data_IF_912711685958
#
_entry.id   IF_912711685958
#
_cell.length_a   1.000
_cell.length_b   1.000
_cell.length_c   1.000
_cell.angle_alpha   90.00
_cell.angle_beta   90.00
_cell.angle_gamma   90.00
#
_symmetry.space_group_name_H-M   'P 1'
#
loop_
_entity.id
_entity.type
_entity.pdbx_description
1 polymer ?
#
# COMPACT_ATOMS: atom_id res chain seq x y z
N UNK A 1 -20.46 8.19 -3.49
CA UNK A 1 -22.26 7.72 -2.98
C UNK A 1 -21.94 6.22 -3.36
N UNK A 2 -23.05 5.81 -2.27
CA UNK A 2 -23.48 4.51 -2.30
C UNK A 2 -24.08 3.84 -3.63
N UNK A 3 -25.24 4.69 -4.42
CA UNK A 3 -25.04 4.38 -5.64
C UNK A 3 -24.40 4.16 -6.69
N UNK A 4 -23.19 4.88 -6.70
CA UNK A 4 -22.39 4.75 -7.67
C UNK A 4 -21.74 3.57 -7.84
N UNK A 5 -21.33 3.07 -6.35
CA UNK A 5 -21.15 1.66 -5.75
C UNK A 5 -21.80 1.12 -6.67
N UNK A 6 -22.90 0.68 -6.28
CA UNK A 6 -23.93 -0.50 -6.89
C UNK A 6 -24.00 -0.47 -8.63
N UNK A 7 -24.03 0.82 -9.11
CA UNK A 7 -24.32 1.23 -10.63
C UNK A 7 -23.10 0.82 -11.38
N UNK A 8 -21.82 0.71 -10.45
CA UNK A 8 -20.43 0.27 -11.51
C UNK A 8 -20.51 -1.19 -11.24
N UNK A 9 -20.92 -1.95 -10.09
CA UNK A 9 -20.90 -3.19 -9.55
C UNK A 9 -22.24 -4.02 -10.67
N UNK A 10 -23.08 -3.03 -10.92
CA UNK A 10 -24.24 -3.82 -11.91
C UNK A 10 -23.92 -4.65 -13.35
N UNK A 11 -24.41 -6.32 -12.57
CA UNK A 11 -23.87 -7.02 -14.32
C UNK A 11 -22.47 -7.49 -14.46
N UNK A 12 -21.85 -7.05 -12.82
CA UNK A 12 -20.42 -8.08 -12.99
C UNK A 12 -19.90 -9.00 -12.48
N UNK A 13 -19.68 -10.18 -12.95
CA UNK A 13 -19.28 -11.53 -12.15
C UNK A 13 -18.26 -11.19 -10.86
N UNK A 14 -17.47 -10.66 -11.01
CA UNK A 14 -16.76 -9.93 -9.66
C UNK A 14 -16.43 -9.14 -9.72
N UNK A 15 -16.10 -8.77 -8.26
CA UNK A 15 -15.56 -7.28 -7.48
C UNK A 15 -14.10 -7.24 -6.89
N UNK A 16 -13.05 -6.10 -7.40
CA UNK A 16 -12.22 -6.08 -6.69
C UNK A 16 -11.85 -4.70 -5.95
N UNK A 17 -11.60 -4.96 -4.85
CA UNK A 17 -11.40 -3.79 -3.71
C UNK A 17 -10.14 -3.61 -3.64
N UNK A 18 -9.32 -2.54 -4.29
CA UNK A 18 -7.85 -2.33 -4.20
C UNK A 18 -7.56 -0.62 -3.89
N UNK A 19 -8.88 -0.53 -3.00
CA UNK A 19 -8.58 1.09 -2.35
C UNK A 19 -8.07 0.59 -1.22
N UNK A 20 -6.63 1.26 -1.49
CA UNK A 20 -6.18 1.51 0.36
C UNK A 20 -5.09 2.92 0.41
N UNK A 21 -5.02 3.72 1.34
CA UNK A 21 -4.01 4.75 1.60
C UNK A 21 -3.10 4.49 2.61
N UNK A 22 -1.93 4.80 2.42
CA UNK A 22 -0.91 5.04 3.79
C UNK A 22 -0.95 5.82 4.77
N UNK A 23 -0.89 7.11 4.55
CA UNK A 23 -1.12 7.90 5.36
C UNK A 23 -3.13 8.61 4.82
N UNK A 24 -3.33 8.89 6.97
CA UNK A 24 -4.52 9.85 6.57
C UNK A 24 -4.05 11.16 6.13
N UNK A 25 -4.79 12.22 6.04
CA UNK A 25 -5.67 13.52 5.80
C UNK A 25 -6.72 13.90 6.43
N UNK A 26 -6.67 14.02 7.59
CA UNK A 26 -8.12 13.95 7.95
C UNK A 26 -8.62 15.55 7.95
N UNK A 27 -7.61 16.71 8.04
CA UNK A 27 -8.34 18.22 7.46
C UNK A 27 -8.97 17.42 5.73
N UNK A 28 -8.92 16.84 5.11
CA UNK A 28 -9.52 16.04 3.87
C UNK A 28 -10.71 15.25 4.08
N UNK A 29 -11.09 14.46 5.19
CA UNK A 29 -12.12 13.77 5.56
C UNK A 29 -11.58 12.87 4.74
N UNK A 30 -9.48 12.41 4.89
CA UNK A 30 -9.51 11.13 4.33
C UNK A 30 -8.77 10.40 5.23
N UNK A 31 -9.24 9.08 6.30
CA UNK A 31 -8.82 8.63 6.75
C UNK A 31 -9.13 7.06 6.73
N UNK A 32 -8.56 6.08 7.62
CA UNK A 32 -8.26 4.79 7.38
C UNK A 32 -9.49 3.68 8.09
N UNK A 33 -10.20 4.52 8.75
CA UNK A 33 -11.64 4.19 8.65
C UNK A 33 -12.68 3.71 7.70
N UNK A 34 -12.41 5.56 7.27
CA UNK A 34 -13.71 5.62 6.23
C UNK A 34 -13.59 5.06 4.39
N UNK A 35 -11.84 5.13 4.35
CA UNK A 35 -11.35 4.64 3.41
C UNK A 35 -11.21 3.11 3.47
N UNK A 36 -10.85 2.54 4.23
CA UNK A 36 -10.64 1.02 4.28
C UNK A 36 -11.14 0.24 4.84
N UNK A 37 -12.19 0.75 6.02
CA UNK A 37 -13.18 0.18 6.36
C UNK A 37 -14.79 0.07 5.73
N UNK A 38 -14.93 1.24 6.17
CA UNK A 38 -16.75 1.72 5.26
C UNK A 38 -16.35 1.66 4.38
N UNK A 39 -15.68 2.08 3.25
CA UNK A 39 -15.77 1.70 1.71
C UNK A 39 -15.57 0.37 1.54
N UNK A 40 -15.24 -0.27 2.38
CA UNK A 40 -14.99 -1.74 1.68
C UNK A 40 -15.90 -2.15 2.00
N UNK A 41 -16.84 -2.27 3.70
CA UNK A 41 -18.01 -2.26 3.87
C UNK A 41 -18.89 -2.68 2.91
N UNK A 42 -19.15 -1.00 2.20
CA UNK A 42 -20.10 -0.39 1.43
C UNK A 42 -20.28 -1.02 0.09
N UNK A 43 -18.94 -1.29 -0.37
CA UNK A 43 -18.70 -2.11 -1.72
C UNK A 43 -19.23 -3.72 -1.62
N UNK A 44 -18.32 -4.57 -0.67
CA UNK A 44 -19.13 -5.65 0.19
C UNK A 44 -20.39 -5.66 0.19
N UNK A 45 -21.15 -4.98 1.07
CA UNK A 45 -22.61 -5.00 1.09
C UNK A 45 -23.43 -4.77 -0.58
N UNK A 46 -23.02 -3.46 -1.49
CA UNK A 46 -23.66 -3.72 -2.59
C UNK A 46 -22.96 -4.73 -3.71
N UNK A 47 -22.17 -5.67 -3.42
CA UNK A 47 -21.90 -6.52 -4.02
C UNK A 47 -22.70 -7.95 -3.70
N UNK A 48 -23.04 -8.21 -2.24
CA UNK A 48 -23.88 -9.10 -1.69
C UNK A 48 -25.17 -8.93 -2.36
N UNK A 49 -25.76 -7.34 -2.63
CA UNK A 49 -27.55 -7.08 -2.67
C UNK A 49 -27.46 -7.43 -4.32
N UNK A 50 -26.32 -7.06 -5.40
CA UNK A 50 -26.46 -7.44 -6.20
C UNK A 50 -26.10 -8.89 -6.71
N UNK A 51 -25.50 -9.74 -6.19
CA UNK A 51 -25.32 -10.92 -6.53
C UNK A 51 -24.05 -11.26 -6.95
N UNK A 52 -23.32 -10.53 -7.08
CA UNK A 52 -22.05 -10.88 -7.27
C UNK A 52 -21.34 -11.92 -6.82
N UNK A 53 -20.79 -12.54 -7.50
CA UNK A 53 -20.45 -14.27 -7.09
C UNK A 53 -18.84 -13.80 -6.18
N UNK A 54 -18.31 -13.62 -7.05
CA UNK A 54 -16.61 -13.39 -6.69
C UNK A 54 -16.49 -11.89 -6.09
N UNK A 55 -15.55 -12.02 -4.56
CA UNK A 55 -15.15 -11.00 -4.25
C UNK A 55 -13.41 -10.83 -3.96
N UNK A 56 -12.66 -9.97 -4.15
CA UNK A 56 -11.35 -10.08 -4.12
C UNK A 56 -11.20 -8.45 -2.91
N UNK A 57 -10.35 -8.47 -1.97
CA UNK A 57 -9.87 -7.97 -1.40
C UNK A 57 -8.61 -7.72 -1.01
N UNK A 58 -8.16 -6.56 -1.35
CA UNK A 58 -6.36 -5.93 -0.73
C UNK A 58 -6.43 -5.55 0.27
N UNK A 59 -6.35 -6.23 0.96
CA UNK A 59 -5.52 -6.12 2.38
C UNK A 59 -4.23 -6.10 2.46
N UNK A 60 -3.06 -6.28 3.55
CA UNK A 60 -1.80 -6.48 3.78
C UNK A 60 -0.95 -7.20 4.63
N UNK A 61 0.37 -7.61 4.59
CA UNK A 61 0.71 -8.32 5.23
C UNK A 61 0.62 -7.67 6.88
N UNK A 62 0.86 -8.93 7.84
CA UNK A 62 0.70 -8.69 9.02
C UNK A 62 -0.62 -7.76 9.40
N UNK A 63 -1.58 -8.10 9.00
CA UNK A 63 -3.31 -7.50 9.15
C UNK A 63 -3.37 -8.51 10.49
N UNK A 64 -3.84 -7.53 11.97
CA UNK A 64 -3.86 -8.09 13.04
C UNK A 64 -5.29 -7.06 14.05
N UNK A 65 -6.23 -7.94 14.69
CA UNK A 65 -6.99 -7.08 15.91
C UNK A 65 -6.82 -6.14 16.51
N UNK A 66 -4.95 -6.42 16.85
CA UNK A 66 -4.64 -5.60 17.79
C UNK A 66 -3.30 -5.11 17.11
N UNK A 67 -3.34 -4.32 16.91
CA UNK A 67 -1.67 -3.20 15.53
C UNK A 67 -2.56 -1.97 15.71
N UNK A 68 -1.62 -1.50 14.12
CA UNK A 68 -1.66 -0.31 14.21
C UNK A 68 -3.22 0.60 13.94
N UNK A 69 -3.29 1.25 13.13
CA UNK A 69 -4.95 1.99 13.20
C UNK A 69 -5.28 1.40 11.67
N UNK A 70 -3.83 1.35 10.71
CA UNK A 70 -3.69 0.70 9.53
C UNK A 70 -4.58 -0.30 9.35
N UNK A 71 -3.63 -1.77 10.07
CA UNK A 71 -3.63 -2.54 10.51
C UNK A 71 -5.31 -3.12 10.48
N UNK A 72 -5.51 -2.39 11.71
CA UNK A 72 -6.71 -2.57 12.73
C UNK A 72 -8.05 -2.08 11.37
N UNK A 73 -7.92 -1.00 10.59
CA UNK A 73 -9.11 -1.04 9.70
C UNK A 73 -8.93 -2.06 8.53
N UNK A 74 -8.13 -2.61 7.67
CA UNK A 74 -8.12 -3.44 6.83
C UNK A 74 -8.54 -4.94 7.75
N UNK A 75 -8.01 -5.68 8.76
CA UNK A 75 -8.26 -6.62 9.81
C UNK A 75 -9.80 -6.64 9.98
N UNK A 76 -10.51 -5.34 10.02
CA UNK A 76 -12.14 -5.06 9.80
C UNK A 76 -12.87 -5.29 8.97
N UNK A 77 -12.29 -4.37 7.82
CA UNK A 77 -12.80 -4.88 6.29
C UNK A 77 -12.41 -6.71 5.84
N UNK A 78 -11.57 -7.09 6.63
CA UNK A 78 -11.45 -8.66 6.02
C UNK A 78 -12.48 -9.27 6.85
N UNK A 79 -12.45 -8.89 8.46
CA UNK A 79 -13.99 -9.82 9.09
C UNK A 79 -15.54 -9.57 8.64
N UNK A 80 -15.21 -8.32 7.91
CA UNK A 80 -16.75 -7.68 7.31
C UNK A 80 -16.85 -9.05 6.47
N UNK A 81 -16.07 -9.44 5.14
CA UNK A 81 -15.86 -9.65 3.85
C UNK A 81 -16.18 -11.37 4.26
N UNK A 82 -15.31 -11.99 5.66
CA UNK A 82 -15.33 -13.39 5.71
C UNK A 82 -17.04 -14.07 6.32
N UNK A 83 -17.71 -12.86 6.75
CA UNK A 83 -19.20 -12.81 7.31
C UNK A 83 -20.36 -12.58 6.39
N UNK A 84 -20.07 -12.75 4.86
CA UNK A 84 -20.62 -12.89 3.57
C UNK A 84 -20.85 -14.06 3.01
N UNK A 85 -21.66 -14.48 2.33
CA UNK A 85 -21.61 -15.55 1.64
C UNK A 85 -21.19 -15.78 0.19
N UNK A 86 -20.24 -14.60 -0.37
CA UNK A 86 -19.50 -14.30 -1.52
C UNK A 86 -18.56 -15.25 -1.53
N UNK A 87 -17.92 -15.64 -2.80
CA UNK A 87 -16.81 -16.55 -3.02
C UNK A 87 -15.53 -15.21 -2.38
N UNK A 88 -14.99 -15.38 -1.60
CA UNK A 88 -14.29 -14.47 -1.60
C UNK A 88 -12.39 -14.80 -1.14
N UNK A 89 -11.84 -13.60 -1.91
CA UNK A 89 -10.18 -13.71 -2.02
C UNK A 89 -9.71 -12.79 -1.25
N UNK A 90 -9.18 -12.76 -0.01
CA UNK A 90 -8.01 -11.92 0.96
C UNK A 90 -6.49 -11.89 0.63
N UNK A 91 -6.20 -11.19 -0.54
CA UNK A 91 -4.30 -10.58 -0.50
C UNK A 91 -4.04 -10.30 0.27
N UNK A 92 -3.15 -10.64 1.12
CA UNK A 92 -2.65 -10.28 2.17
C UNK A 92 -0.65 -9.73 1.60
N UNK A 93 -0.18 -9.10 0.46
CA UNK A 93 0.57 -8.83 0.27
C UNK A 93 1.71 -8.42 1.18
N UNK A 94 2.83 -8.70 0.89
CA UNK A 94 4.56 -7.52 1.14
C UNK A 94 4.56 -6.50 0.54
N UNK A 95 5.67 -5.90 0.80
CA UNK A 95 5.48 -4.61 0.19
C UNK A 95 5.48 -4.93 -0.93
N UNK A 96 4.73 -4.24 -2.26
CA UNK A 96 4.97 -4.03 -3.50
C UNK A 96 5.82 -3.14 -4.19
N UNK A 97 6.95 -3.74 -4.98
CA UNK A 97 7.87 -2.90 -6.10
C UNK A 97 7.46 -2.80 -7.24
N UNK A 98 7.87 -1.82 -7.69
CA UNK A 98 7.51 -0.95 -9.05
C UNK A 98 8.04 -0.40 -9.77
N UNK A 99 7.88 0.35 -10.80
CA UNK A 99 7.96 1.67 -11.01
C UNK A 99 6.72 2.71 -11.26
N UNK A 100 7.11 3.57 -9.95
CA UNK A 100 5.79 4.86 -9.44
C UNK A 100 5.08 5.13 -10.70
N UNK A 101 5.39 5.34 -12.24
CA UNK A 101 4.98 6.42 -12.51
C UNK A 101 4.63 7.66 -12.52
N UNK A 102 5.83 7.91 -12.08
CA UNK A 102 5.33 9.40 -11.23
C UNK A 102 4.88 9.94 -10.04
N UNK A 103 4.07 8.81 -9.54
CA UNK A 103 3.38 8.61 -8.43
C UNK A 103 4.53 8.57 -7.12
N UNK A 104 3.84 9.08 -6.00
CA UNK A 104 4.20 8.61 -4.43
C UNK A 104 4.11 7.49 -4.40
N UNK A 105 4.84 6.25 -4.52
CA UNK A 105 4.63 5.40 -3.47
C UNK A 105 5.71 4.78 -2.49
N UNK A 106 5.62 3.66 -1.74
CA UNK A 106 6.01 3.76 -0.33
C UNK A 106 6.98 3.24 -0.23
N UNK A 107 7.86 2.85 -1.61
CA UNK A 107 9.22 1.85 -1.91
C UNK A 107 10.07 3.78 -2.04
N UNK A 108 9.44 4.87 -2.85
CA UNK A 108 9.79 5.94 -3.72
C UNK A 108 10.00 6.93 -2.09
N UNK A 109 9.51 6.99 -1.16
CA UNK A 109 9.63 7.43 0.12
C UNK A 109 10.40 6.84 0.87
N UNK A 110 10.26 5.72 0.82
CA UNK A 110 11.76 4.90 1.26
C UNK A 110 13.32 5.59 0.95
N UNK A 111 13.12 5.31 -0.17
CA UNK A 111 14.11 6.16 -0.90
C UNK A 111 14.69 7.46 -0.74
N UNK A 112 13.77 8.08 -0.96
CA UNK A 112 13.90 9.38 -0.66
C UNK A 112 13.89 9.69 1.16
N UNK A 113 13.96 9.01 2.22
CA UNK A 113 13.87 8.87 3.33
C UNK A 113 15.47 8.72 3.76
N UNK A 114 15.33 7.23 3.04
CA UNK A 114 16.77 6.38 4.14
C UNK A 114 18.05 6.95 2.99
N UNK A 115 18.34 6.49 1.41
CA UNK A 115 18.64 6.98 0.54
C UNK A 115 19.42 8.54 0.43
N UNK A 116 18.66 9.13 0.26
CA UNK A 116 18.51 10.87 -0.59
C UNK A 116 17.70 11.29 0.79
N UNK A 117 18.19 11.37 2.11
CA UNK A 117 17.18 12.40 2.75
C UNK A 117 17.95 13.70 2.01
N UNK A 118 16.90 15.08 2.61
CA UNK A 118 17.32 16.50 2.64
C UNK A 118 18.38 16.76 3.30
N UNK A 119 18.34 16.28 4.12
CA UNK A 119 19.51 16.63 5.64
C UNK A 119 20.74 15.81 5.60
N UNK A 120 21.97 16.15 5.42
CA UNK A 120 23.06 14.68 5.36
C UNK A 120 22.93 14.26 6.78
N UNK A 121 22.70 12.99 7.11
CA UNK A 121 21.91 11.98 8.29
C UNK A 121 23.74 12.78 9.41
N UNK A 122 23.39 13.17 10.64
CA UNK A 122 24.35 13.79 11.53
C UNK A 122 25.33 12.52 11.76
N UNK A 123 26.39 12.71 11.53
CA UNK A 123 27.37 11.84 10.94
C UNK A 123 28.02 11.32 12.44
N UNK A 124 27.43 10.64 13.37
CA UNK A 124 27.88 9.72 14.69
C UNK A 124 28.64 8.73 14.49
N UNK A 125 28.51 7.68 13.02
CA UNK A 125 29.41 6.54 12.78
C UNK A 125 30.15 7.18 11.11
N UNK A 126 30.89 6.21 11.43
CA UNK A 126 32.68 6.87 10.23
C UNK A 126 31.93 5.76 9.38
N UNK A 127 31.23 6.18 8.34
CA UNK A 127 30.51 5.34 6.93
C UNK A 127 30.39 6.59 6.54
N UNK A 128 30.75 5.82 4.45
CA UNK A 128 31.34 6.47 3.29
C UNK A 128 29.99 7.10 2.62
N UNK A 129 30.04 8.56 2.02
CA UNK A 129 29.12 9.07 1.56
C UNK A 129 29.01 8.76 0.03
N UNK A 130 28.32 8.59 -0.84
CA UNK A 130 27.65 7.86 -2.11
C UNK A 130 28.46 9.03 -3.14
N UNK A 131 28.85 10.45 -2.41
CA UNK A 131 29.48 11.14 -3.34
C UNK A 131 31.33 11.31 -3.42
N UNK A 132 31.54 10.06 -2.49
CA UNK A 132 32.73 10.30 -2.38
C UNK A 132 33.58 9.20 -3.57
N UNK A 133 34.53 9.36 -4.33
CA UNK A 133 34.95 8.28 -5.40
C UNK A 133 36.27 7.11 -4.58
N UNK A 134 35.43 6.14 -4.86
CA UNK A 134 35.90 4.59 -4.60
C UNK A 134 37.14 4.80 -4.32
N UNK A 135 37.29 3.90 -3.44
CA UNK A 135 39.24 3.86 -2.90
C UNK A 135 39.34 2.25 -3.60
N UNK A 136 40.91 2.97 -3.97
CA UNK A 136 41.23 2.06 -5.21
C UNK A 136 41.64 0.83 -5.09
N UNK A 137 41.44 -0.04 -3.59
CA UNK A 137 41.47 -1.23 -3.35
C UNK A 137 39.66 -1.96 -3.49
N UNK A 138 38.86 -1.47 -3.56
CA UNK A 138 37.32 -1.72 -3.79
C UNK A 138 37.37 -3.45 -4.51
N UNK A 139 36.58 -4.12 -4.19
CA UNK A 139 36.50 -5.42 -5.41
C UNK A 139 35.79 -4.80 -6.31
N UNK A 140 35.97 -5.41 -7.87
CA UNK A 140 35.35 -4.91 -8.67
C UNK A 140 33.51 -5.16 -9.43
N UNK A 141 33.51 -5.98 -8.08
CA UNK A 141 32.08 -6.43 -7.98
C UNK A 141 31.16 -5.50 -8.00
N UNK A 142 31.04 -4.29 -7.53
CA UNK A 142 30.48 -3.08 -6.75
C UNK A 142 30.47 -2.06 -7.48
N UNK A 143 31.15 -1.97 -8.66
CA UNK A 143 31.25 -1.20 -9.46
C UNK A 143 30.53 -1.16 -10.88
N UNK A 144 29.68 -1.57 -10.67
CA UNK A 144 28.50 -1.79 -12.16
C UNK A 144 26.81 -1.32 -11.62
N UNK A 145 27.13 -1.08 -10.68
CA UNK A 145 25.40 -1.25 -10.27
C UNK A 145 25.01 0.61 -10.39
N UNK A 146 25.87 1.59 -10.45
CA UNK A 146 25.65 3.33 -10.73
C UNK A 146 26.05 3.68 -11.87
N UNK A 147 24.83 4.25 -12.62
CA UNK A 147 25.39 4.85 -13.74
C UNK A 147 26.33 6.29 -13.13
N UNK A 148 27.13 6.95 -14.03
CA UNK A 148 27.77 8.31 -13.96
C UNK A 148 26.85 9.07 -13.81
N UNK A 149 26.53 10.20 -13.43
CA UNK A 149 25.67 11.47 -13.13
C UNK A 149 26.50 12.44 -14.13
N UNK A 150 26.04 12.56 -15.16
CA UNK A 150 26.84 14.28 -15.81
C UNK A 150 26.39 15.24 -15.29
#
# INVERSE_FOLDING_TARGET
SFDAIRQTLTGCDAAIYSIGILREFKNRGITFDELQYQGAVRAIDAAVDLGVKRFILMSANGVKAEGTPYQISKYRAEQHLQNTDLDWTIFRPSVIFGDPRGKMEFCTQLQAQLINPPIPAPCSMPGYYPSMPAPSNWPRFISKTWPPCL
#
